data_IF_709886951677
#
_entry.id   IF_709886951677
#
_cell.length_a   1.000
_cell.length_b   1.000
_cell.length_c   1.000
_cell.angle_alpha   90.00
_cell.angle_beta   90.00
_cell.angle_gamma   90.00
#
_symmetry.space_group_name_H-M   'P 1'
#
loop_
_entity.id
_entity.type
_entity.pdbx_description
1 polymer ?
#
# COMPACT_ATOMS: atom_id res chain seq x y z
N UNK A 1 -7.66 16.63 6.80
CA UNK A 1 -6.10 16.97 7.02
C UNK A 1 -5.41 16.93 7.77
N UNK A 2 -5.17 15.73 8.49
CA UNK A 2 -4.24 15.25 9.76
C UNK A 2 -2.71 15.29 8.81
N UNK A 3 -2.06 16.15 9.91
CA UNK A 3 -0.30 15.62 9.53
C UNK A 3 0.10 14.58 10.60
N UNK A 4 0.45 13.12 9.57
CA UNK A 4 0.93 12.24 11.09
C UNK A 4 2.49 11.81 10.50
N UNK A 5 3.22 11.83 11.71
CA UNK A 5 4.57 11.53 11.75
C UNK A 5 4.83 9.97 11.49
N UNK A 6 5.54 9.25 10.84
CA UNK A 6 5.57 8.25 10.63
C UNK A 6 7.21 7.79 9.81
N UNK A 7 8.01 7.16 11.31
CA UNK A 7 9.29 6.69 11.27
C UNK A 7 9.08 4.89 10.61
N UNK A 8 10.47 4.57 10.36
CA UNK A 8 10.81 3.19 9.98
C UNK A 8 10.45 2.22 11.21
N UNK A 9 10.65 2.84 12.50
CA UNK A 9 10.05 1.85 13.46
C UNK A 9 8.60 1.63 13.67
N UNK A 10 7.85 2.55 13.19
CA UNK A 10 5.66 2.38 13.60
C UNK A 10 6.44 1.84 12.04
N UNK A 11 6.46 1.71 11.01
CA UNK A 11 5.91 1.15 10.37
C UNK A 11 6.65 -0.61 10.27
N UNK A 12 7.84 -0.60 10.65
CA UNK A 12 8.25 -2.43 11.30
C UNK A 12 7.23 -2.39 12.48
N UNK A 13 6.75 -2.09 13.08
CA UNK A 13 5.82 -2.31 14.15
C UNK A 13 4.97 -2.89 13.75
N UNK A 14 4.42 -1.89 12.43
CA UNK A 14 3.04 -2.22 11.90
C UNK A 14 3.49 -3.85 11.62
N UNK A 15 3.75 -3.95 10.42
CA UNK A 15 4.32 -4.78 9.34
C UNK A 15 4.72 -6.30 10.48
N UNK A 16 4.98 -6.02 11.61
CA UNK A 16 5.52 -6.77 12.35
C UNK A 16 4.12 -7.24 13.42
N UNK A 17 3.60 -6.72 13.33
CA UNK A 17 1.56 -6.94 14.48
C UNK A 17 0.97 -7.52 13.36
N UNK A 18 1.08 -8.75 12.57
CA UNK A 18 0.47 -10.20 11.25
C UNK A 18 -0.69 -9.70 11.71
N UNK A 19 -1.77 -9.98 12.53
CA UNK A 19 -2.93 -9.74 12.76
C UNK A 19 -3.77 -8.25 12.44
N UNK A 20 -3.21 -7.13 12.85
CA UNK A 20 -3.58 -5.72 11.95
C UNK A 20 -3.19 -5.57 10.99
N UNK A 21 -1.73 -6.22 10.61
CA UNK A 21 -1.22 -5.80 8.93
C UNK A 21 -2.16 -6.79 8.03
N UNK A 22 -2.61 -8.07 8.71
CA UNK A 22 -2.97 -9.20 7.78
C UNK A 22 -4.74 -8.74 7.56
N UNK A 23 -4.91 -7.95 8.55
CA UNK A 23 -6.43 -7.68 8.93
C UNK A 23 -6.69 -6.35 7.74
N UNK A 24 -5.89 -5.28 8.10
CA UNK A 24 -5.97 -4.19 7.22
C UNK A 24 -5.72 -4.67 5.07
N UNK A 25 -4.85 -5.59 4.95
CA UNK A 25 -4.22 -6.02 4.01
C UNK A 25 -5.97 -6.84 3.02
N UNK A 26 -5.96 -7.46 4.18
CA UNK A 26 -7.26 -8.17 3.50
C UNK A 26 -8.57 -7.02 3.21
N UNK A 27 -8.96 -6.37 3.82
CA UNK A 27 -10.02 -5.07 4.13
C UNK A 27 -9.67 -4.53 2.79
N UNK A 28 -8.44 -4.02 2.75
CA UNK A 28 -7.68 -3.48 1.00
C UNK A 28 -8.19 -4.05 0.22
N UNK A 29 -7.81 -5.94 -0.21
CA UNK A 29 -7.90 -6.72 -0.65
C UNK A 29 -8.82 -6.92 -1.55
N UNK A 30 -10.05 -7.03 -0.33
CA UNK A 30 -11.78 -7.31 -0.32
C UNK A 30 -12.08 -5.96 -1.21
N UNK A 31 -11.96 -4.71 -0.67
CA UNK A 31 -12.15 -3.53 -1.20
C UNK A 31 -11.94 -3.60 -3.10
N UNK A 32 -10.78 -3.91 -3.43
CA UNK A 32 -10.23 -4.01 -5.06
C UNK A 32 -10.88 -5.45 -5.19
N UNK A 33 -11.01 -6.05 -5.02
CA UNK A 33 -11.90 -7.70 -5.32
C UNK A 33 -12.98 -7.65 -5.64
N UNK A 34 -13.47 -7.12 -6.81
CA UNK A 34 -14.81 -6.58 -7.11
C UNK A 34 -15.22 -7.65 -7.32
N UNK A 35 -15.01 -9.07 -7.95
CA UNK A 35 -15.61 -9.96 -8.48
C UNK A 35 -15.00 -11.37 -7.39
N UNK A 36 -15.09 -10.75 -6.35
CA UNK A 36 -14.52 -11.95 -5.04
C UNK A 36 -14.25 -13.10 -5.96
N UNK A 37 -13.53 -13.45 -6.41
CA UNK A 37 -12.44 -14.33 -7.20
C UNK A 37 -11.81 -14.74 -6.24
N UNK A 38 -10.74 -14.03 -5.83
CA UNK A 38 -9.82 -14.15 -4.64
C UNK A 38 -8.69 -14.01 -5.02
N UNK A 39 -8.79 -13.06 -5.88
CA UNK A 39 -7.27 -13.04 -6.99
C UNK A 39 -7.35 -11.45 -7.80
N UNK A 40 -6.74 -10.55 -7.79
CA UNK A 40 -6.74 -9.03 -8.22
C UNK A 40 -6.60 -9.56 -9.81
N UNK A 41 -7.25 -9.36 -10.73
CA UNK A 41 -6.92 -8.91 -12.04
C UNK A 41 -6.55 -7.71 -12.36
N UNK A 42 -5.57 -7.70 -13.35
CA UNK A 42 -4.74 -6.43 -14.29
C UNK A 42 -5.54 -4.93 -13.73
N UNK A 43 -7.06 -5.30 -14.92
CA UNK A 43 -7.65 -4.34 -14.14
C UNK A 43 -8.61 -3.87 -12.95
N UNK A 44 -8.67 -5.04 -11.96
CA UNK A 44 -8.63 -4.58 -10.45
C UNK A 44 -7.78 -3.78 -9.50
N UNK A 45 -6.32 -4.23 -10.27
CA UNK A 45 -5.28 -3.62 -9.55
C UNK A 45 -5.09 -2.34 -10.21
N UNK A 46 -4.60 -2.41 -11.85
CA UNK A 46 -5.17 -0.80 -11.67
C UNK A 46 -6.16 -0.13 -11.31
N UNK A 47 -7.73 -0.43 -11.22
CA UNK A 47 -8.36 0.20 -9.98
C UNK A 47 -7.97 0.97 -8.51
N UNK A 48 -6.98 0.00 -8.26
CA UNK A 48 -6.65 -0.06 -6.77
C UNK A 48 -5.88 1.23 -6.63
N UNK A 49 -4.43 1.04 -7.56
CA UNK A 49 -3.79 2.13 -8.06
C UNK A 49 -4.43 3.53 -7.70
N UNK A 50 -5.32 3.71 -8.50
CA UNK A 50 -6.07 4.94 -8.72
C UNK A 50 -7.06 5.11 -6.87
N UNK A 51 -7.51 4.53 -6.77
CA UNK A 51 -8.25 4.53 -5.53
C UNK A 51 -7.41 4.49 -4.58
N UNK A 52 -6.22 3.75 -4.23
CA UNK A 52 -5.47 4.18 -3.11
C UNK A 52 -4.29 5.27 -2.89
N UNK A 53 -4.49 5.75 -4.41
CA UNK A 53 -3.47 7.06 -4.49
C UNK A 53 -2.11 6.76 -4.34
N UNK A 54 -1.86 5.30 -4.39
CA UNK A 54 -0.11 5.19 -4.11
C UNK A 54 0.30 5.59 -5.79
N UNK A 55 -0.44 5.72 -6.86
CA UNK A 55 -0.13 6.18 -8.07
C UNK A 55 -1.14 7.63 -8.11
N UNK A 56 -1.50 8.46 -7.02
CA UNK A 56 -2.03 9.48 -7.67
C UNK A 56 -0.70 10.51 -8.22
N UNK A 57 -1.01 11.01 -9.33
CA UNK A 57 -0.05 12.15 -9.80
C UNK A 57 0.14 13.00 -9.17
N UNK A 58 -0.18 13.65 -7.35
CA UNK A 58 0.43 14.24 -7.00
C UNK A 58 1.48 13.27 -6.01
N UNK A 59 2.63 12.95 -6.41
CA UNK A 59 3.97 12.19 -5.67
C UNK A 59 4.75 13.41 -6.24
N UNK A 60 4.21 14.92 -6.21
CA UNK A 60 4.67 15.80 -6.53
C UNK A 60 5.38 16.35 -8.03
N UNK A 61 4.45 14.79 -9.03
CA UNK A 61 4.50 15.18 -9.91
C UNK A 61 3.65 15.18 -10.94
N UNK A 62 3.14 16.43 -11.20
CA UNK A 62 1.95 17.39 -11.93
C UNK A 62 2.82 16.67 -13.61
N UNK A 63 2.32 15.49 -14.05
CA UNK A 63 3.08 15.11 -15.35
C UNK A 63 1.78 14.49 -15.82
N UNK A 64 1.19 15.14 -16.97
CA UNK A 64 0.35 14.94 -17.72
C UNK A 64 0.92 13.31 -18.20
N UNK A 65 1.57 12.08 -17.62
CA UNK A 65 1.71 10.62 -18.44
C UNK A 65 0.91 10.60 -19.39
N UNK A 66 1.32 10.03 -20.62
CA UNK A 66 0.14 9.69 -21.79
C UNK A 66 -0.11 8.29 -20.92
N UNK A 67 -1.71 7.68 -21.24
CA UNK A 67 -2.20 7.21 -20.42
C UNK A 67 -1.36 5.45 -20.97
N UNK A 68 -0.63 5.48 -22.16
CA UNK A 68 0.22 4.24 -22.62
C UNK A 68 1.47 4.16 -21.39
N UNK A 69 2.49 5.71 -20.85
CA UNK A 69 3.34 5.30 -20.07
C UNK A 69 2.75 4.68 -18.71
N UNK A 70 1.55 5.36 -18.44
CA UNK A 70 0.92 4.99 -16.95
C UNK A 70 0.42 3.22 -17.16
N UNK A 71 -0.13 3.16 -18.16
CA UNK A 71 -0.25 1.52 -18.70
C UNK A 71 0.74 0.68 -18.55
N UNK A 72 2.28 1.07 -19.15
CA UNK A 72 3.22 0.20 -18.89
C UNK A 72 3.97 0.31 -17.30
N UNK A 73 3.56 1.36 -16.63
CA UNK A 73 3.97 1.39 -15.22
C UNK A 73 3.09 0.55 -14.68
N UNK A 74 1.88 0.27 -14.56
CA UNK A 74 0.88 -0.07 -13.96
C UNK A 74 1.17 -1.80 -14.08
N UNK A 75 1.54 -2.41 -15.62
CA UNK A 75 2.23 -3.52 -15.91
C UNK A 75 3.00 -3.80 -15.41
N UNK A 76 3.79 -3.34 -15.05
CA UNK A 76 5.40 -3.06 -14.71
C UNK A 76 4.78 -3.74 -13.12
N UNK A 77 4.43 -2.78 -12.88
CA UNK A 77 4.10 -2.68 -11.54
C UNK A 77 3.23 -4.51 -10.84
N UNK A 78 2.39 -4.21 -11.72
CA UNK A 78 1.36 -5.64 -11.88
C UNK A 78 2.76 -6.98 -11.93
N UNK A 79 3.25 -7.23 -12.82
CA UNK A 79 4.37 -8.34 -12.75
C UNK A 79 5.20 -8.29 -11.80
N UNK A 80 5.58 -7.45 -10.97
CA UNK A 80 6.18 -7.44 -9.74
C UNK A 80 5.20 -8.20 -8.60
N UNK A 81 4.11 -7.84 -8.28
CA UNK A 81 3.15 -8.52 -7.81
C UNK A 81 2.82 -9.88 -7.68
N UNK A 82 2.69 -10.06 -9.43
CA UNK A 82 2.16 -11.43 -9.86
C UNK A 82 3.88 -12.44 -10.39
N UNK A 83 4.39 -12.41 -9.08
CA UNK A 83 5.43 -13.39 -8.87
C UNK A 83 5.15 -14.73 -9.60
N UNK A 84 4.23 -15.23 -10.01
CA UNK A 84 4.20 -16.84 -10.12
C UNK A 84 3.28 -16.60 -11.85
N UNK A 85 3.54 -15.32 -12.11
CA UNK A 85 3.01 -14.85 -13.52
C UNK A 85 1.99 -15.52 -14.41
N UNK A 86 0.73 -15.67 -13.08
CA UNK A 86 -0.42 -16.98 -13.17
C UNK A 86 -1.53 -15.64 -14.11
N UNK A 87 -1.18 -13.96 -14.54
CA UNK A 87 -2.07 -13.51 -14.52
C UNK A 87 -3.17 -12.86 -13.66
N UNK A 88 -3.09 -12.59 -12.18
CA UNK A 88 -3.61 -12.13 -11.28
C UNK A 88 -2.64 -12.23 -10.00
N UNK A 89 -2.78 -11.38 -9.28
CA UNK A 89 -2.36 -11.15 -8.27
C UNK A 89 -2.96 -11.86 -6.41
N UNK A 90 -3.04 -13.17 -6.49
CA UNK A 90 -3.72 -13.40 -5.14
C UNK A 90 -3.37 -12.93 -3.82
N UNK A 91 -4.23 -13.48 -2.88
CA UNK A 91 -3.99 -12.62 -1.36
C UNK A 91 -2.81 -12.66 -0.86
N UNK A 92 -2.28 -14.06 -1.24
CA UNK A 92 -0.57 -14.38 -0.70
C UNK A 92 0.47 -13.49 -1.32
N UNK A 93 0.28 -13.56 -2.27
CA UNK A 93 1.24 -12.34 -3.41
C UNK A 93 0.86 -10.59 -2.73
N UNK A 94 -0.30 -10.38 -3.18
CA UNK A 94 -0.33 -9.11 -2.69
C UNK A 94 -0.12 -8.96 -0.91
N UNK A 95 -0.29 -10.20 -0.17
CA UNK A 95 -0.05 -9.61 1.15
C UNK A 95 1.88 -9.69 1.75
N UNK A 96 2.53 -10.90 0.95
CA UNK A 96 3.68 -10.54 0.59
C UNK A 96 4.89 -9.34 0.12
N UNK A 97 4.20 -8.92 -1.33
CA UNK A 97 4.36 -8.24 -1.57
C UNK A 97 4.38 -6.72 -1.13
N UNK A 98 2.86 -6.52 -0.12
CA UNK A 98 3.01 -5.27 0.69
C UNK A 98 3.85 -5.39 1.69
N UNK A 99 4.45 -6.44 2.17
CA UNK A 99 5.07 -6.58 3.26
C UNK A 99 6.48 -6.43 3.21
N UNK A 100 6.95 -6.39 1.53
CA UNK A 100 8.31 -6.55 1.19
C UNK A 100 8.36 -4.36 0.95
N UNK A 101 7.34 -4.38 -0.02
CA UNK A 101 7.23 -2.73 -0.09
C UNK A 101 7.25 -1.63 1.84
N UNK A 102 6.66 -2.34 2.82
CA UNK A 102 6.39 -1.91 3.81
C UNK A 102 8.35 -2.42 4.72
N UNK A 103 8.58 -3.30 4.37
CA UNK A 103 9.48 -3.44 5.12
C UNK A 103 11.00 -2.13 4.32
N UNK A 104 11.20 -2.14 3.33
CA UNK A 104 12.07 -1.46 2.36
C UNK A 104 11.44 -0.16 2.76
N UNK A 105 10.46 0.25 2.60
CA UNK A 105 10.11 2.06 3.04
C UNK A 105 10.65 1.95 4.97
N UNK A 106 10.01 0.95 5.77
CA UNK A 106 11.03 1.03 7.33
C UNK A 106 12.39 0.94 7.15
N UNK A 107 12.82 0.42 5.91
CA UNK A 107 14.71 0.08 5.76
C UNK A 107 14.85 1.70 5.57
N UNK A 108 14.21 1.98 4.32
CA UNK A 108 14.49 3.33 4.04
C UNK A 108 14.10 4.21 4.33
N UNK A 109 13.37 4.52 5.15
CA UNK A 109 13.22 5.76 6.26
C UNK A 109 13.82 5.65 7.67
N UNK A 110 14.62 4.67 8.15
CA UNK A 110 15.12 4.32 8.62
C UNK A 110 15.09 4.95 10.47
N UNK A 111 15.84 5.58 11.06
CA UNK A 111 15.69 6.71 12.23
C UNK A 111 15.14 7.87 11.96
N UNK A 112 14.96 8.32 10.37
CA UNK A 112 14.59 9.48 9.96
C UNK A 112 12.69 9.64 9.76
N UNK A 113 12.18 10.28 10.81
CA UNK A 113 10.55 10.48 10.93
C UNK A 113 10.41 11.37 9.15
N UNK A 114 9.75 10.51 8.41
CA UNK A 114 8.43 11.60 7.54
C UNK A 114 7.15 12.04 7.95
N UNK A 115 7.03 13.35 7.64
CA UNK A 115 6.06 13.99 8.01
C UNK A 115 5.19 14.07 7.29
N UNK A 116 3.45 13.06 6.93
CA UNK A 116 3.27 12.80 5.90
C UNK A 116 1.43 13.68 6.03
N UNK A 117 1.08 14.10 5.13
CA UNK A 117 -0.22 14.88 4.68
C UNK A 117 -1.30 13.88 4.47
N UNK A 118 -2.19 13.56 5.34
CA UNK A 118 -3.51 12.30 4.71
C UNK A 118 -4.47 12.81 5.11
N UNK A 119 -5.33 13.27 3.54
CA UNK A 119 -6.32 14.32 3.71
C UNK A 119 -7.57 13.14 3.66
N UNK A 120 -7.25 11.54 3.73
CA UNK A 120 -8.40 10.58 3.97
C UNK A 120 -7.79 10.02 5.41
N UNK A 121 -9.03 9.05 5.82
CA UNK A 121 -8.97 8.38 7.01
C UNK A 121 -8.96 6.70 7.31
N UNK A 122 -8.58 6.39 5.66
CA UNK A 122 -8.49 4.96 5.03
C UNK A 122 -6.90 4.80 4.32
N UNK A 123 -5.78 5.65 4.74
CA UNK A 123 -4.68 5.26 4.02
C UNK A 123 -3.88 4.15 5.16
N UNK A 124 -3.18 3.25 4.58
CA UNK A 124 -2.45 1.75 4.62
C UNK A 124 -1.55 2.70 6.39
N UNK A 125 -0.69 4.00 6.24
CA UNK A 125 0.28 4.44 6.41
C UNK A 125 -0.68 5.47 7.63
N UNK A 126 -1.83 5.39 7.73
CA UNK A 126 -2.94 5.91 9.09
C UNK A 126 -3.07 4.90 10.25
N UNK A 127 -3.56 3.64 9.80
CA UNK A 127 -3.57 2.53 10.19
C UNK A 127 -2.34 1.81 11.03
N UNK A 128 -1.21 2.12 10.86
CA UNK A 128 0.02 1.83 11.14
C UNK A 128 0.58 2.90 12.14
N UNK A 129 -0.07 4.08 11.99
CA UNK A 129 0.02 5.36 13.36
C UNK A 129 -0.86 5.35 14.18
N UNK A 130 -1.75 4.74 14.31
CA UNK A 130 -2.95 4.99 15.07
C UNK A 130 -3.04 4.03 15.67
N UNK A 131 -2.38 2.56 15.52
CA UNK A 131 -1.55 1.50 16.10
C UNK A 131 -0.59 1.60 17.34
N UNK A 132 0.43 1.97 16.38
CA UNK A 132 1.50 2.81 17.73
C UNK A 132 1.04 3.83 18.40
N UNK A 133 0.55 5.12 18.17
CA UNK A 133 -0.64 5.56 19.14
C UNK A 133 -1.22 4.96 19.98
N UNK A 134 -2.03 3.78 20.20
CA UNK A 134 -2.86 2.73 21.00
C UNK A 134 -1.75 2.23 21.96
N UNK A 135 -0.16 1.56 21.00
CA UNK A 135 0.73 1.83 22.33
C UNK A 135 1.14 2.04 23.01
N UNK A 136 1.27 3.50 22.92
CA UNK A 136 1.88 4.82 23.22
C UNK A 136 1.09 5.22 24.93
N UNK A 137 0.18 4.59 24.74
CA UNK A 137 -1.53 5.38 25.73
C UNK A 137 -1.68 3.82 26.50
N UNK A 138 -1.58 2.74 26.47
CA UNK A 138 -1.42 1.42 27.04
C UNK A 138 -0.63 1.41 28.25
#
# INVERSE_FOLDING_TARGET
MGVVIIDGSTVRSFVNDETHFHKSVEEAFASLDLNNDGVLSRSELRRAFESLRLIDTHFGVDVATPEEELTQLHDSIFDKFDCDNSGGVDRKEFMNEMRNILEAIADGLGSSPVQMALEDDKGFLKLAVDLEASKVFA
#
